data_IF_700533759464
#
_entry.id   IF_700533759464
#
_cell.length_a   1.000
_cell.length_b   1.000
_cell.length_c   1.000
_cell.angle_alpha   90.00
_cell.angle_beta   90.00
_cell.angle_gamma   90.00
#
_symmetry.space_group_name_H-M   'P 1'
#
loop_
_entity.id
_entity.type
_entity.pdbx_description
1 polymer ?
#
# COMPACT_ATOMS: atom_id res chain seq x y z
N UNK A 1 6.59 -26.70 29.46
CA UNK A 1 5.89 -25.55 30.10
C UNK A 1 5.41 -25.28 28.62
N UNK A 2 4.05 -25.36 27.80
CA UNK A 2 3.70 -24.76 26.63
C UNK A 2 3.31 -23.34 27.11
N UNK A 3 4.26 -22.35 26.73
CA UNK A 3 3.07 -20.59 26.52
C UNK A 3 2.68 -21.08 25.28
N UNK A 4 1.62 -21.10 24.79
CA UNK A 4 0.62 -20.85 23.70
C UNK A 4 1.01 -19.32 23.33
N UNK A 5 1.82 -18.73 22.71
CA UNK A 5 2.32 -16.96 22.38
C UNK A 5 0.54 -16.96 22.00
N UNK A 6 0.18 -16.09 22.20
CA UNK A 6 -1.35 -15.41 22.14
C UNK A 6 -1.39 -15.45 20.74
N UNK A 7 -1.03 -15.59 19.85
CA UNK A 7 -1.04 -15.46 17.81
C UNK A 7 -2.03 -13.52 17.91
N UNK A 8 -1.14 -12.75 18.25
CA UNK A 8 -1.71 -11.50 17.63
C UNK A 8 -2.46 -11.44 16.42
N UNK A 9 -3.55 -10.65 16.88
CA UNK A 9 -4.43 -10.64 15.57
C UNK A 9 -3.35 -9.92 14.34
N UNK A 10 -2.96 -10.49 13.33
CA UNK A 10 -2.93 -10.18 11.91
C UNK A 10 -3.69 -8.84 11.43
N UNK A 11 -4.39 -8.10 12.24
CA UNK A 11 -4.95 -6.89 11.50
C UNK A 11 -4.26 -5.82 11.73
N UNK A 12 -4.39 -4.94 10.43
CA UNK A 12 -3.75 -3.88 10.53
C UNK A 12 -4.30 -2.79 9.97
N UNK A 13 -4.50 -1.10 10.04
CA UNK A 13 -5.01 -0.24 9.77
C UNK A 13 -3.64 -0.04 8.10
N UNK A 14 -4.87 0.88 7.12
CA UNK A 14 -3.88 1.23 5.81
C UNK A 14 -3.87 2.42 5.92
N UNK A 15 -2.56 3.41 6.13
CA UNK A 15 -2.34 4.73 5.87
C UNK A 15 -2.20 5.08 4.24
N UNK A 16 -1.47 4.63 3.69
CA UNK A 16 -1.17 4.54 2.16
C UNK A 16 -1.29 3.14 1.60
N UNK A 17 -1.80 3.19 0.34
CA UNK A 17 -1.57 1.82 -1.04
C UNK A 17 -1.61 2.17 -2.30
N UNK A 18 -0.28 1.90 -2.50
CA UNK A 18 -0.75 1.67 -4.12
C UNK A 18 -1.22 0.59 -4.58
N UNK A 19 -2.14 0.67 -4.92
CA UNK A 19 -3.36 -0.20 -5.39
C UNK A 19 -2.93 -0.92 -6.56
N UNK A 20 -2.35 -0.43 -7.50
CA UNK A 20 -2.10 -0.63 -8.79
C UNK A 20 -0.88 -2.21 -8.82
N UNK A 21 -0.19 -1.50 -7.57
CA UNK A 21 1.08 -2.42 -7.51
C UNK A 21 1.05 -3.49 -6.63
N UNK A 22 0.00 -3.14 -5.76
CA UNK A 22 -0.47 -4.13 -5.16
C UNK A 22 -1.23 -5.45 -5.15
N UNK A 23 -2.02 -4.97 -6.66
CA UNK A 23 -2.65 -5.90 -7.01
C UNK A 23 -2.55 -6.58 -7.99
N UNK A 24 -0.99 -6.01 -8.79
CA UNK A 24 -0.12 -6.97 -9.46
C UNK A 24 0.33 -7.72 -9.08
N UNK A 25 1.37 -7.40 -7.93
CA UNK A 25 1.90 -8.71 -7.19
C UNK A 25 1.12 -9.40 -6.25
N UNK A 26 -0.15 -8.78 -6.17
CA UNK A 26 -0.63 -10.29 -5.40
C UNK A 26 -1.57 -11.04 -6.29
N UNK A 27 -2.04 -10.74 -7.93
CA UNK A 27 -2.07 -11.85 -8.92
C UNK A 27 -0.69 -12.43 -9.57
N UNK A 28 0.40 -11.84 -9.25
CA UNK A 28 1.45 -13.22 -9.76
C UNK A 28 1.79 -13.56 -7.93
N UNK A 29 1.25 -13.63 -7.31
CA UNK A 29 1.73 -14.44 -6.26
C UNK A 29 0.66 -15.74 -5.98
N UNK A 30 -1.09 -15.25 -6.74
CA UNK A 30 -1.66 -16.15 -6.44
C UNK A 30 -3.27 -16.14 -7.65
N UNK A 31 -2.98 -16.17 -8.51
CA UNK A 31 -3.95 -16.37 -9.98
C UNK A 31 -5.36 -16.69 -10.02
N UNK A 32 -5.42 -17.38 -8.64
CA UNK A 32 -6.74 -18.00 -8.31
C UNK A 32 -7.57 -16.44 -8.18
N UNK A 33 -8.47 -16.48 -8.70
CA UNK A 33 -9.46 -15.73 -8.70
C UNK A 33 -10.62 -15.67 -7.27
N UNK A 34 -10.50 -15.47 -6.18
CA UNK A 34 -11.39 -16.42 -5.04
C UNK A 34 -12.75 -15.58 -5.46
N UNK A 35 -13.07 -16.38 -5.62
CA UNK A 35 -14.56 -15.82 -6.26
C UNK A 35 -16.04 -15.93 -4.97
N UNK A 36 -15.44 -16.52 -3.71
CA UNK A 36 -15.90 -16.14 -2.82
C UNK A 36 -15.36 -16.63 -1.57
N UNK A 37 -15.73 -15.87 -0.41
CA UNK A 37 -15.36 -16.23 0.90
C UNK A 37 -16.69 -16.18 1.66
N UNK A 38 -17.57 -17.70 1.49
CA UNK A 38 -18.30 -17.89 2.69
C UNK A 38 -17.95 -18.11 3.92
N UNK A 39 -17.88 -17.19 5.22
CA UNK A 39 -17.55 -18.33 6.54
C UNK A 39 -18.42 -18.56 6.88
N UNK A 40 -18.24 -19.97 6.60
CA UNK A 40 -20.09 -20.80 7.62
C UNK A 40 -18.98 -21.47 8.77
N UNK A 41 -19.53 -20.95 10.14
CA UNK A 41 -19.43 -21.85 11.26
C UNK A 41 -19.90 -22.81 10.77
N UNK A 42 -19.70 -24.03 10.03
CA UNK A 42 -19.82 -25.23 10.36
C UNK A 42 -18.66 -26.16 10.37
N UNK A 43 -18.28 -26.72 11.83
CA UNK A 43 -17.31 -27.68 11.78
C UNK A 43 -16.89 -28.73 11.14
N UNK A 44 -16.14 -28.81 9.95
CA UNK A 44 -16.25 -29.81 9.58
C UNK A 44 -14.50 -29.53 8.93
N UNK A 45 -13.09 -30.06 9.85
CA UNK A 45 -12.45 -30.38 9.26
C UNK A 45 -12.23 -31.92 8.10
N UNK A 46 -12.30 -31.38 7.20
CA UNK A 46 -11.93 -32.51 5.89
C UNK A 46 -10.65 -32.33 4.91
N UNK A 47 -9.75 -32.57 5.62
CA UNK A 47 -8.48 -32.66 4.78
C UNK A 47 -8.67 -33.89 3.95
N UNK A 48 -9.01 -33.08 2.38
CA UNK A 48 -9.18 -34.21 1.26
C UNK A 48 -8.71 -33.40 -0.02
N UNK A 49 -7.83 -33.92 -0.40
CA UNK A 49 -6.81 -34.30 -1.65
C UNK A 49 -7.21 -35.18 -1.95
N UNK A 50 -8.65 -34.73 -3.22
CA UNK A 50 -9.06 -36.11 -3.57
C UNK A 50 -10.04 -35.35 -5.39
N UNK A 51 -9.60 -36.11 -5.86
CA UNK A 51 -10.30 -35.51 -7.32
C UNK A 51 -11.28 -36.85 -7.17
N UNK A 52 -12.70 -36.04 -6.70
CA UNK A 52 -13.97 -37.27 -7.66
C UNK A 52 -15.04 -36.55 -7.53
N UNK A 53 -15.36 -36.35 -8.81
CA UNK A 53 -17.18 -36.04 -9.28
C UNK A 53 -18.04 -36.79 -8.84
N UNK A 54 -19.00 -36.33 -8.24
CA UNK A 54 -20.38 -36.50 -7.53
C UNK A 54 -20.73 -35.47 -6.54
N UNK A 55 -22.05 -35.01 -6.57
CA UNK A 55 -23.15 -35.07 -6.91
C UNK A 55 -24.32 -34.28 -7.48
N UNK A 56 -24.79 -34.02 -8.40
CA UNK A 56 -26.11 -33.13 -8.91
C UNK A 56 -26.66 -33.66 -10.29
N UNK A 57 -25.48 -34.71 -10.54
CA UNK A 57 -25.60 -35.09 -11.85
C UNK A 57 -26.98 -35.60 -12.59
N UNK A 58 -28.06 -35.68 -12.16
CA UNK A 58 -29.24 -36.14 -12.49
C UNK A 58 -29.61 -35.17 -13.38
N UNK A 59 -29.86 -33.70 -13.08
CA UNK A 59 -30.63 -32.40 -14.21
C UNK A 59 -29.84 -32.12 -15.10
N UNK A 60 -28.17 -32.21 -14.93
CA UNK A 60 -27.12 -31.90 -15.97
C UNK A 60 -27.09 -32.59 -17.21
N UNK A 61 -27.19 -33.98 -16.65
CA UNK A 61 -27.05 -34.22 -18.30
C UNK A 61 -27.49 -35.05 -18.92
N UNK A 62 -28.97 -34.83 -18.61
CA UNK A 62 -30.22 -34.55 -19.76
C UNK A 62 -30.34 -33.40 -20.57
N UNK A 63 -29.50 -31.72 -20.33
CA UNK A 63 -29.83 -30.82 -20.85
C UNK A 63 -28.09 -30.85 -21.70
N UNK A 64 -27.43 -31.61 -20.99
CA UNK A 64 -25.93 -31.79 -22.32
C UNK A 64 -26.14 -32.51 -23.28
N UNK A 65 -26.70 -33.73 -23.13
CA UNK A 65 -27.40 -34.52 -24.22
C UNK A 65 -27.79 -34.03 -25.08
N UNK A 66 -28.94 -33.18 -24.44
CA UNK A 66 -29.41 -32.34 -25.52
C UNK A 66 -29.40 -31.06 -26.45
N UNK A 67 -27.97 -30.39 -25.92
CA UNK A 67 -26.93 -29.66 -26.87
C UNK A 67 -26.02 -30.66 -27.16
N UNK A 68 -25.74 -31.58 -26.93
CA UNK A 68 -24.72 -32.22 -27.60
C UNK A 68 -25.34 -33.00 -28.74
N UNK A 69 -26.56 -33.38 -28.86
CA UNK A 69 -27.40 -33.85 -29.99
C UNK A 69 -27.46 -32.41 -30.78
N UNK A 70 -28.14 -31.27 -30.53
CA UNK A 70 -28.36 -30.04 -31.68
C UNK A 70 -26.91 -29.68 -32.28
N UNK A 71 -25.80 -29.60 -31.46
CA UNK A 71 -24.33 -29.16 -32.41
C UNK A 71 -24.03 -30.27 -32.74
N UNK A 72 -24.32 -31.42 -33.23
CA UNK A 72 -23.38 -32.60 -33.41
C UNK A 72 -23.73 -32.68 -34.99
N UNK A 73 -24.82 -31.74 -35.69
CA UNK A 73 -25.70 -31.91 -37.26
C UNK A 73 -24.64 -31.41 -37.88
N UNK A 74 -23.73 -30.48 -37.88
CA UNK A 74 -23.47 -29.79 -39.05
C UNK A 74 -21.68 -29.11 -38.45
N UNK A 75 -20.93 -29.07 -39.38
CA UNK A 75 -19.47 -28.38 -39.07
C UNK A 75 -18.51 -29.64 -38.22
N UNK A 76 -17.65 -30.23 -39.32
CA UNK A 76 -16.55 -30.40 -38.78
C UNK A 76 -15.45 -29.20 -37.93
N UNK A 77 -14.65 -30.01 -37.88
CA UNK A 77 -13.22 -29.52 -37.39
C UNK A 77 -12.74 -28.19 -37.69
N UNK A 78 -12.51 -26.97 -36.35
CA UNK A 78 -11.36 -26.58 -36.22
C UNK A 78 -11.33 -26.29 -35.05
N UNK A 79 -9.92 -26.57 -34.54
CA UNK A 79 -9.66 -26.48 -32.80
C UNK A 79 -9.09 -25.60 -32.39
N UNK A 80 -9.46 -24.20 -33.00
CA UNK A 80 -8.85 -22.84 -32.69
C UNK A 80 -9.38 -22.26 -31.08
N UNK A 81 -8.51 -22.84 -29.98
CA UNK A 81 -8.96 -22.64 -28.47
C UNK A 81 -8.43 -20.70 -28.56
N UNK A 82 -9.55 -20.30 -29.14
CA UNK A 82 -9.33 -18.70 -28.15
C UNK A 82 -9.48 -18.45 -26.58
N UNK A 83 -8.82 -18.33 -25.80
CA UNK A 83 -9.05 -18.20 -24.47
C UNK A 83 -9.67 -16.65 -24.10
N UNK A 84 -10.64 -16.40 -24.55
CA UNK A 84 -11.98 -15.17 -23.86
C UNK A 84 -11.57 -15.28 -22.56
N UNK A 85 -10.11 -14.70 -21.83
CA UNK A 85 -10.45 -14.28 -20.40
C UNK A 85 -11.56 -13.10 -20.47
N UNK A 86 -12.86 -13.34 -20.11
CA UNK A 86 -13.95 -12.21 -19.64
C UNK A 86 -13.63 -11.96 -18.26
N UNK A 87 -12.86 -10.86 -18.08
CA UNK A 87 -12.28 -10.46 -16.80
C UNK A 87 -14.25 -9.65 -16.01
N UNK A 88 -14.86 -10.57 -15.49
CA UNK A 88 -15.91 -10.50 -14.74
C UNK A 88 -15.36 -10.13 -13.15
N UNK A 89 -14.29 -8.67 -12.71
CA UNK A 89 -14.13 -8.45 -11.59
C UNK A 89 -15.27 -7.79 -10.68
N UNK A 90 -15.54 -8.73 -10.41
CA UNK A 90 -16.56 -7.98 -8.76
C UNK A 90 -15.65 -7.61 -7.66
N UNK A 91 -15.63 -6.85 -8.01
CA UNK A 91 -15.03 -5.95 -6.68
C UNK A 91 -15.39 -5.84 -5.17
N UNK A 92 -15.10 -7.22 -4.70
CA UNK A 92 -15.13 -7.59 -3.38
C UNK A 92 -14.33 -8.24 -3.01
N UNK A 93 -13.07 -8.41 -3.05
CA UNK A 93 -11.79 -8.66 -2.81
C UNK A 93 -11.20 -6.72 -2.13
N UNK A 94 -11.04 -6.94 -1.16
CA UNK A 94 -11.21 -5.78 -0.55
C UNK A 94 -9.10 -5.81 -0.27
N UNK A 95 -8.65 -4.22 -0.88
CA UNK A 95 -7.54 -3.74 -0.47
C UNK A 95 -6.80 -4.68 0.58
N UNK A 96 -7.29 -4.52 1.84
CA UNK A 96 -6.98 -6.01 3.11
C UNK A 96 -5.98 -7.08 2.53
N UNK A 97 -7.02 -7.67 2.26
CA UNK A 97 -7.17 -8.73 2.03
C UNK A 97 -6.15 -9.27 0.70
N UNK A 98 -5.76 -8.26 -0.81
CA UNK A 98 -4.76 -8.54 -1.44
C UNK A 98 -3.43 -7.93 -0.48
N UNK A 99 -3.51 -7.00 -0.11
CA UNK A 99 -2.06 -6.56 0.57
C UNK A 99 -2.04 -7.76 1.84
N UNK A 100 -2.63 -7.87 2.86
CA UNK A 100 -2.37 -9.47 3.64
C UNK A 100 -1.54 -10.46 2.80
N UNK A 101 -1.88 -10.96 1.19
CA UNK A 101 -1.27 -11.99 0.61
C UNK A 101 0.13 -11.67 0.41
N UNK A 102 0.37 -10.29 0.36
CA UNK A 102 1.71 -10.05 -0.07
C UNK A 102 2.54 -9.90 1.42
N UNK A 103 2.02 -9.23 2.42
CA UNK A 103 2.84 -9.38 3.61
C UNK A 103 2.89 -11.01 4.23
N UNK A 104 1.85 -11.87 4.11
CA UNK A 104 2.06 -13.29 4.03
C UNK A 104 3.53 -13.79 3.22
N UNK A 105 3.91 -13.31 2.21
CA UNK A 105 5.23 -13.37 1.80
C UNK A 105 6.32 -12.93 1.88
N UNK A 106 6.20 -11.27 2.69
CA UNK A 106 7.10 -10.57 2.75
C UNK A 106 8.19 -11.67 3.66
N UNK A 107 9.55 -11.02 3.40
CA UNK A 107 10.44 -11.04 4.90
C UNK A 107 9.75 -10.09 6.21
N UNK A 108 10.17 -10.29 7.03
CA UNK A 108 10.01 -9.26 8.19
C UNK A 108 11.44 -8.99 8.72
N UNK A 109 11.79 -7.57 8.26
CA UNK A 109 12.98 -7.70 8.29
C UNK A 109 13.70 -6.04 9.32
N UNK A 110 14.25 -6.04 10.22
CA UNK A 110 14.55 -5.05 11.06
C UNK A 110 15.89 -4.41 10.33
N UNK A 111 16.97 -4.95 9.71
CA UNK A 111 18.34 -4.90 9.36
C UNK A 111 17.89 -5.00 7.99
N UNK A 112 18.66 -4.27 7.01
CA UNK A 112 18.52 -4.75 5.49
C UNK A 112 20.00 -4.37 4.89
N UNK A 113 20.82 -4.79 5.46
CA UNK A 113 22.40 -5.00 5.04
C UNK A 113 22.24 -6.66 4.63
N UNK A 114 20.97 -7.37 4.87
CA UNK A 114 20.86 -8.74 4.04
C UNK A 114 19.83 -9.12 3.02
N UNK A 115 19.33 -7.86 3.05
CA UNK A 115 18.82 -7.62 1.96
C UNK A 115 19.14 -7.42 0.38
N UNK A 116 18.50 -8.26 -0.52
CA UNK A 116 18.95 -8.44 -2.32
C UNK A 116 17.73 -7.26 -2.85
N UNK A 117 18.48 -6.31 -4.01
CA UNK A 117 17.25 -5.53 -4.83
C UNK A 117 16.42 -6.59 -5.28
N UNK A 118 14.85 -6.24 -5.07
CA UNK A 118 13.93 -6.90 -5.87
C UNK A 118 13.11 -7.86 -4.37
N UNK A 119 13.78 -7.62 -3.57
CA UNK A 119 13.11 -8.02 -2.25
C UNK A 119 12.10 -7.61 -1.59
N UNK A 120 10.86 -8.42 -1.35
CA UNK A 120 9.49 -8.10 -0.66
C UNK A 120 10.05 -8.23 0.83
N UNK A 121 9.84 -6.48 1.14
CA UNK A 121 10.29 -6.80 2.47
C UNK A 121 8.66 -6.12 3.50
N UNK A 122 8.76 -6.42 4.74
CA UNK A 122 8.20 -5.79 5.87
C UNK A 122 8.73 -5.11 7.08
N UNK A 123 9.04 -4.15 6.72
CA UNK A 123 10.16 -3.06 8.01
C UNK A 123 8.85 -2.45 9.07
N UNK A 124 9.09 -3.57 10.05
CA UNK A 124 8.18 -2.94 11.32
C UNK A 124 8.95 -1.57 12.22
N UNK A 125 7.96 -1.32 12.88
CA UNK A 125 8.56 -0.06 13.84
C UNK A 125 9.59 0.96 13.38
N UNK A 126 8.38 1.86 12.58
CA UNK A 126 9.61 2.55 11.83
C UNK A 126 8.89 4.04 11.67
N UNK A 127 9.16 4.77 12.77
CA UNK A 127 8.91 6.51 12.77
C UNK A 127 9.64 6.67 11.25
N UNK A 128 8.77 7.80 10.60
CA UNK A 128 8.73 8.52 9.52
C UNK A 128 9.54 10.26 9.80
N UNK A 129 9.82 10.75 9.40
CA UNK A 129 10.19 12.26 9.07
C UNK A 129 10.30 12.49 7.80
N UNK A 130 9.68 13.44 7.68
CA UNK A 130 9.84 14.44 6.33
C UNK A 130 11.12 14.93 5.88
N UNK A 131 11.83 14.57 5.05
CA UNK A 131 13.01 14.53 4.45
C UNK A 131 13.26 16.50 4.22
N UNK A 132 12.03 17.22 3.20
CA UNK A 132 12.17 18.26 2.84
C UNK A 132 10.83 19.15 3.35
N UNK A 133 10.54 18.91 4.44
CA UNK A 133 9.52 20.04 4.81
C UNK A 133 9.21 21.38 4.34
N UNK A 134 9.93 22.07 4.05
CA UNK A 134 9.86 23.33 3.38
C UNK A 134 9.57 23.48 2.21
N UNK A 135 10.20 22.43 1.06
CA UNK A 135 10.29 22.64 0.08
C UNK A 135 8.58 22.25 -0.17
N UNK A 136 8.48 20.95 0.52
CA UNK A 136 6.83 20.24 0.68
C UNK A 136 5.45 21.56 0.95
N UNK A 137 5.91 22.20 1.94
CA UNK A 137 5.03 23.43 1.89
C UNK A 137 4.75 24.34 1.16
N UNK A 138 5.67 24.98 0.33
CA UNK A 138 5.79 25.33 -1.01
C UNK A 138 4.82 24.78 -1.65
N UNK A 139 5.42 23.85 -2.10
CA UNK A 139 4.77 22.73 -3.55
C UNK A 139 3.34 22.84 -3.12
N UNK A 140 2.88 22.49 -1.66
CA UNK A 140 1.14 22.57 -1.37
C UNK A 140 0.47 24.01 -1.46
N UNK A 141 1.13 24.79 -1.40
CA UNK A 141 0.93 26.42 -1.40
C UNK A 141 0.31 26.21 -3.02
N UNK A 142 1.63 26.20 -3.76
CA UNK A 142 1.11 25.66 -5.78
C UNK A 142 0.28 25.34 -6.14
N UNK A 143 -0.01 24.13 -5.17
CA UNK A 143 -0.98 22.95 -5.67
C UNK A 143 -2.47 23.15 -5.83
N UNK A 144 -3.24 24.23 -4.53
CA UNK A 144 -4.11 24.41 -4.64
C UNK A 144 -4.94 25.44 -5.38
N UNK A 145 -4.48 25.40 -6.62
CA UNK A 145 -4.69 26.62 -7.44
C UNK A 145 -4.43 27.90 -7.38
N UNK A 146 -3.76 28.22 -5.91
CA UNK A 146 -3.50 29.37 -5.70
C UNK A 146 -2.84 30.24 -6.78
N UNK A 147 -2.63 29.87 -7.69
CA UNK A 147 -2.08 31.10 -9.17
C UNK A 147 -3.08 30.60 -10.37
N UNK A 148 -4.55 29.99 -10.32
CA UNK A 148 -6.01 30.01 -10.88
C UNK A 148 -6.12 31.68 -11.58
N UNK A 149 -6.20 31.76 -12.88
CA UNK A 149 -6.13 33.04 -13.42
C UNK A 149 -5.59 33.73 -13.91
N UNK A 150 -4.33 33.67 -13.43
CA UNK A 150 -2.86 34.53 -13.55
C UNK A 150 -2.12 33.97 -15.05
N UNK A 151 -1.89 34.83 -15.51
CA UNK A 151 -1.65 35.14 -16.73
C UNK A 151 -0.95 35.45 -17.30
N UNK A 152 0.36 35.28 -17.70
CA UNK A 152 1.70 36.22 -17.90
C UNK A 152 2.01 35.94 -19.82
N UNK A 153 1.71 36.94 -20.49
CA UNK A 153 2.09 37.48 -21.64
C UNK A 153 0.99 35.98 -22.35
N UNK A 154 -0.17 36.20 -22.18
CA UNK A 154 -1.54 35.23 -22.65
C UNK A 154 -0.97 34.09 -22.40
N UNK A 155 0.23 33.18 -21.51
CA UNK A 155 -0.23 31.79 -20.87
C UNK A 155 -0.51 31.71 -19.49
N UNK A 156 -1.11 30.65 -19.48
CA UNK A 156 -1.97 30.10 -18.09
C UNK A 156 -0.71 29.85 -17.01
N UNK A 157 -0.44 30.72 -15.69
CA UNK A 157 0.59 30.29 -15.25
C UNK A 157 0.48 29.08 -14.01
N UNK A 158 -1.01 28.80 -13.69
CA UNK A 158 -1.15 27.67 -12.94
C UNK A 158 -1.10 26.24 -14.03
N UNK A 159 -0.97 26.29 -15.48
CA UNK A 159 -0.79 25.17 -15.95
C UNK A 159 0.47 24.83 -16.51
N UNK A 160 1.39 25.46 -16.21
CA UNK A 160 2.91 25.49 -16.29
C UNK A 160 3.11 24.96 -15.10
N UNK A 161 2.86 25.78 -13.91
CA UNK A 161 2.95 25.11 -12.80
C UNK A 161 2.56 23.98 -12.35
N UNK A 162 0.89 23.37 -12.33
CA UNK A 162 1.19 22.37 -12.36
C UNK A 162 1.73 21.19 -12.99
N UNK A 163 2.26 21.19 -14.38
CA UNK A 163 3.38 20.74 -15.11
C UNK A 163 4.65 20.24 -14.56
N UNK A 164 5.03 21.54 -13.99
CA UNK A 164 6.67 21.14 -13.54
C UNK A 164 6.20 20.58 -11.36
N UNK A 165 5.11 20.31 -11.48
CA UNK A 165 4.95 19.94 -10.44
C UNK A 165 4.40 18.00 -9.98
N UNK A 166 4.39 17.92 -11.70
CA UNK A 166 3.75 16.48 -11.45
C UNK A 166 4.89 15.48 -11.04
N UNK A 167 5.68 15.61 -10.90
CA UNK A 167 7.02 14.55 -10.94
C UNK A 167 7.08 14.76 -9.43
N UNK A 168 6.69 15.48 -8.62
CA UNK A 168 6.94 15.53 -6.90
C UNK A 168 6.49 14.45 -6.04
N UNK A 169 7.05 14.08 -5.00
CA UNK A 169 6.87 13.25 -4.31
C UNK A 169 7.05 13.94 -3.00
N UNK A 170 5.79 12.73 -1.98
CA UNK A 170 6.52 13.06 -0.67
C UNK A 170 7.88 12.26 -0.04
N UNK A 171 8.97 12.85 0.10
CA UNK A 171 10.15 12.21 0.34
C UNK A 171 10.38 11.80 2.14
N UNK A 172 10.64 10.72 2.61
CA UNK A 172 10.45 10.61 3.85
C UNK A 172 11.62 9.51 4.23
N UNK A 173 12.14 9.81 5.51
CA UNK A 173 12.99 9.35 5.99
C UNK A 173 12.36 8.17 7.41
N UNK A 174 12.85 7.12 7.02
CA UNK A 174 12.19 6.33 8.15
C UNK A 174 13.29 5.69 9.16
N UNK A 175 13.21 5.92 10.08
CA UNK A 175 13.87 5.33 11.39
C UNK A 175 13.26 4.47 12.19
N UNK A 176 14.06 2.81 11.55
CA UNK A 176 14.22 2.14 12.12
C UNK A 176 14.02 1.38 13.69
N UNK A 177 13.18 0.70 14.48
CA UNK A 177 13.79 0.36 15.93
C UNK A 177 13.31 -0.85 16.06
N UNK A 178 14.45 -1.78 17.02
CA UNK A 178 14.28 -3.22 17.40
C UNK A 178 13.30 -2.96 18.56
N UNK A 179 12.72 -4.11 18.64
CA UNK A 179 11.92 -4.27 19.89
C UNK A 179 12.32 -3.35 21.46
N UNK A 180 13.23 -2.93 21.63
CA UNK A 180 14.04 -1.68 22.77
C UNK A 180 13.51 -0.70 22.21
N UNK A 181 13.07 -0.25 21.47
CA UNK A 181 12.89 1.33 21.10
C UNK A 181 13.58 2.21 21.80
N UNK A 182 14.83 2.04 21.83
CA UNK A 182 15.77 2.97 22.16
C UNK A 182 16.41 3.69 21.32
N UNK A 183 17.61 3.09 20.31
CA UNK A 183 18.05 3.65 19.49
C UNK A 183 17.72 3.45 18.22
N UNK A 184 17.60 4.16 16.62
CA UNK A 184 17.38 3.56 15.34
C UNK A 184 18.54 2.75 15.31
N UNK A 185 18.31 1.35 14.21
CA UNK A 185 18.80 0.59 14.17
C UNK A 185 19.55 0.49 12.42
N UNK A 186 18.47 0.85 11.98
CA UNK A 186 18.77 0.87 10.52
C UNK A 186 17.95 2.85 9.79
N UNK A 187 18.68 3.53 8.65
CA UNK A 187 17.94 4.08 8.18
C UNK A 187 17.67 3.63 6.90
N UNK A 188 15.46 4.55 6.50
CA UNK A 188 15.67 3.79 5.15
C UNK A 188 14.79 5.21 4.53
N UNK A 189 14.50 5.35 2.91
CA UNK A 189 14.26 6.36 2.59
C UNK A 189 13.16 5.56 1.82
N UNK A 190 11.92 6.17 1.59
CA UNK A 190 10.89 5.68 0.67
C UNK A 190 10.03 7.51 0.16
N UNK A 191 9.92 7.29 -1.39
CA UNK A 191 8.90 8.28 -1.77
C UNK A 191 7.50 7.48 -1.52
N UNK A 192 6.33 8.55 -1.50
CA UNK A 192 5.32 8.58 -2.42
C UNK A 192 5.04 9.79 -3.06
N UNK A 193 4.30 9.31 -4.64
CA UNK A 193 4.27 10.08 -5.60
C UNK A 193 2.76 10.63 -5.23
N UNK A 194 2.80 12.57 -5.10
CA UNK A 194 1.84 13.03 -4.67
C UNK A 194 0.39 12.99 -5.70
N UNK A 195 -0.70 12.45 -5.56
CA UNK A 195 -1.63 12.34 -6.68
C UNK A 195 -3.13 13.57 -5.90
N UNK A 196 -3.58 14.32 -7.09
CA UNK A 196 -4.44 15.09 -6.99
C UNK A 196 -6.04 14.87 -6.35
N UNK A 197 -5.94 14.05 -5.79
CA UNK A 197 -7.12 14.03 -5.45
C UNK A 197 -7.08 13.44 -3.90
N UNK A 198 -6.34 12.04 -3.68
CA UNK A 198 -6.66 10.69 -2.33
C UNK A 198 -5.23 10.02 -2.16
N UNK A 199 -4.29 11.15 -1.58
CA UNK A 199 -2.71 10.00 -1.78
C UNK A 199 -2.98 9.28 -0.55
N UNK A 200 -3.86 9.17 0.53
CA UNK A 200 -3.85 8.05 1.10
C UNK A 200 -5.11 7.90 1.78
N UNK A 201 -5.23 6.85 1.86
CA UNK A 201 -6.39 5.91 2.36
C UNK A 201 -7.08 6.99 3.72
N UNK A 202 -8.55 6.07 3.85
CA UNK A 202 -9.58 6.58 5.19
C UNK A 202 -9.08 8.26 5.16
N UNK A 203 -8.98 9.20 4.43
CA UNK A 203 -8.82 10.46 5.02
C UNK A 203 -7.71 10.76 5.94
N UNK A 204 -6.51 9.79 6.12
CA UNK A 204 -5.20 10.37 6.14
C UNK A 204 -4.44 10.91 5.62
N UNK A 205 -3.61 12.22 6.51
CA UNK A 205 -2.81 13.10 5.91
C UNK A 205 -1.45 12.84 6.06
N UNK A 206 -0.34 13.83 5.52
CA UNK A 206 0.96 13.18 6.02
C UNK A 206 1.55 13.45 6.97
N UNK A 207 0.98 14.24 7.88
CA UNK A 207 1.65 14.99 8.91
C UNK A 207 0.47 13.44 9.75
N UNK A 208 -0.29 12.77 9.73
CA UNK A 208 -0.91 11.66 10.64
C UNK A 208 -0.01 10.22 10.20
N UNK A 209 1.33 10.37 9.24
CA UNK A 209 1.89 8.76 8.93
C UNK A 209 3.38 9.61 9.90
N UNK A 210 3.55 10.33 10.46
CA UNK A 210 4.85 11.25 11.37
C UNK A 210 4.44 11.11 12.81
N UNK A 211 3.08 10.76 12.82
CA UNK A 211 2.42 10.60 14.12
C UNK A 211 3.04 8.99 14.97
N UNK A 212 4.24 8.27 15.34
CA UNK A 212 4.12 7.47 16.05
C UNK A 212 4.73 6.25 15.27
N UNK A 213 4.60 5.36 15.44
CA UNK A 213 5.18 4.18 14.43
C UNK A 213 4.52 3.44 13.55
N UNK A 214 4.93 3.36 12.07
CA UNK A 214 4.07 2.30 10.93
C UNK A 214 4.97 1.40 10.38
N UNK A 215 4.28 0.64 10.24
CA UNK A 215 5.26 -0.71 9.42
C UNK A 215 5.20 -0.61 7.80
N UNK A 216 6.05 -0.43 6.63
CA UNK A 216 6.57 -0.30 5.33
C UNK A 216 6.47 -1.51 5.01
N UNK A 217 5.44 -1.39 3.69
CA UNK A 217 5.44 -2.80 3.28
C UNK A 217 6.02 -2.41 1.54
N UNK A 218 6.97 -2.80 1.10
CA UNK A 218 7.43 -2.62 -0.11
C UNK A 218 8.65 -3.77 -0.66
N UNK A 219 9.00 -3.15 -2.27
CA UNK A 219 10.29 -3.78 -2.46
C UNK A 219 11.48 -3.02 -2.85
N UNK A 220 12.44 -3.70 -2.12
CA UNK A 220 13.35 -3.11 -1.30
C UNK A 220 14.49 -3.06 -2.98
N UNK A 221 14.98 -1.78 -2.83
CA UNK A 221 15.54 -1.35 -4.44
C UNK A 221 17.27 -0.95 -3.49
N UNK A 222 17.88 -1.65 -3.15
CA UNK A 222 19.02 -1.27 -2.84
C UNK A 222 19.66 0.17 -2.12
N UNK A 223 21.09 0.48 -1.86
CA UNK A 223 21.41 1.51 -1.86
C UNK A 223 21.35 2.74 -2.93
N UNK A 224 20.76 4.06 -2.20
CA UNK A 224 20.50 4.86 -3.29
C UNK A 224 21.22 6.70 -2.35
N UNK A 225 21.87 7.87 -3.49
CA UNK A 225 22.48 8.53 -2.81
C UNK A 225 21.01 9.44 -2.88
N UNK A 226 21.48 10.39 -1.66
CA UNK A 226 20.44 11.38 -1.64
C UNK A 226 19.98 12.47 -2.74
N UNK A 227 21.15 12.91 -3.56
CA UNK A 227 20.58 13.61 -5.07
C UNK A 227 19.59 12.78 -5.69
N UNK A 228 19.70 12.06 -5.90
CA UNK A 228 18.95 10.79 -6.85
C UNK A 228 17.27 10.66 -6.09
N UNK A 229 17.11 10.91 -4.64
CA UNK A 229 16.29 10.79 -4.02
C UNK A 229 15.43 12.57 -4.39
N UNK A 230 16.13 13.11 -4.07
CA UNK A 230 15.78 14.75 -3.94
C UNK A 230 15.53 15.34 -5.13
N UNK A 231 15.97 14.64 -6.35
CA UNK A 231 15.95 16.01 -7.70
C UNK A 231 14.49 15.10 -8.28
N UNK A 232 13.72 16.18 -8.70
CA UNK A 232 12.84 16.38 -9.40
C UNK A 232 12.66 17.89 -10.23
N UNK A 233 11.64 18.07 -11.10
CA UNK A 233 11.74 18.98 -11.91
C UNK A 233 11.66 20.57 -10.88
N UNK A 234 10.72 19.94 -10.24
CA UNK A 234 10.58 21.63 -9.03
C UNK A 234 12.25 21.95 -8.25
N UNK A 235 12.51 21.16 -8.25
CA UNK A 235 13.66 21.48 -7.30
C UNK A 235 15.10 21.92 -8.38
N UNK A 236 14.94 21.20 -9.73
CA UNK A 236 15.69 21.50 -10.78
C UNK A 236 16.01 23.32 -10.90
N UNK A 237 14.61 23.63 -10.97
CA UNK A 237 14.34 25.09 -11.46
C UNK A 237 14.72 25.89 -9.97
N UNK A 238 14.41 25.13 -8.91
CA UNK A 238 14.22 25.93 -7.78
C UNK A 238 16.18 26.16 -7.84
N UNK A 239 17.10 25.70 -7.77
CA UNK A 239 18.33 25.45 -8.02
C UNK A 239 18.63 26.15 -9.10
N UNK A 240 18.35 26.34 -10.24
CA UNK A 240 18.46 27.17 -11.61
C UNK A 240 18.43 28.64 -11.06
N UNK A 241 17.55 28.74 -10.61
CA UNK A 241 16.90 29.98 -10.22
C UNK A 241 18.02 30.70 -8.66
N UNK A 242 18.59 29.93 -7.67
CA UNK A 242 19.47 30.19 -6.99
C UNK A 242 20.90 30.23 -7.22
N UNK A 243 21.24 29.27 -8.69
CA UNK A 243 22.61 29.48 -9.11
C UNK A 243 22.45 31.07 -9.82
N UNK A 244 21.95 31.61 -10.20
CA UNK A 244 21.13 32.47 -11.10
C UNK A 244 21.48 33.87 -9.76
N UNK A 245 20.64 33.65 -9.24
CA UNK A 245 20.88 34.99 -8.33
C UNK A 245 22.63 34.87 -7.26
N UNK A 246 23.20 33.72 -7.13
CA UNK A 246 24.64 34.02 -6.91
C UNK A 246 25.60 34.58 -8.07
N UNK A 247 25.22 34.49 -9.09
CA UNK A 247 25.83 34.73 -10.54
C UNK A 247 25.72 36.60 -10.74
N UNK A 248 24.40 36.64 -10.42
CA UNK A 248 24.13 38.12 -10.42
C UNK A 248 24.99 38.98 -9.14
N UNK A 249 24.65 38.29 -8.22
CA UNK A 249 25.64 38.88 -6.96
C UNK A 249 27.00 38.58 -7.27
N UNK A 250 27.60 38.22 -7.76
CA UNK A 250 29.07 38.29 -8.07
C UNK A 250 29.22 39.11 -8.99
N UNK A 251 28.27 39.54 -10.21
CA UNK A 251 28.54 40.50 -11.44
C UNK A 251 27.77 41.80 -11.72
N UNK A 252 26.99 41.93 -10.29
CA UNK A 252 25.90 43.59 -10.18
C UNK A 252 26.52 44.32 -9.10
N UNK A 253 26.53 45.44 -9.69
CA UNK A 253 26.93 46.52 -8.51
C UNK A 253 25.88 47.09 -8.34
N UNK A 254 24.50 46.59 -8.64
CA UNK A 254 23.36 47.14 -8.53
C UNK A 254 22.64 46.57 -7.01
N UNK A 255 22.49 47.25 -6.03
CA UNK A 255 21.72 46.92 -4.94
C UNK A 255 20.51 47.30 -5.32
N UNK A 256 18.94 46.30 -5.26
CA UNK A 256 17.74 46.16 -5.22
C UNK A 256 17.55 46.91 -3.63
N UNK A 257 16.82 47.56 -3.39
CA UNK A 257 16.99 48.33 -2.10
C UNK A 257 15.60 47.45 -1.16
N UNK A 258 14.67 46.64 -2.09
CA UNK A 258 14.09 45.43 -0.85
C UNK A 258 14.81 44.12 -0.96
N UNK A 259 16.25 43.83 -0.94
CA UNK A 259 16.90 42.61 -0.41
C UNK A 259 17.87 43.18 0.77
N UNK A 260 16.43 41.74 1.58
CA UNK A 260 17.33 41.32 3.29
C UNK A 260 18.42 40.59 2.89
N UNK A 261 19.64 40.60 3.25
CA UNK A 261 20.42 39.39 3.05
C UNK A 261 19.89 38.62 4.10
N UNK A 262 19.31 37.34 3.19
CA UNK A 262 19.22 35.98 3.50
C UNK A 262 20.64 35.32 3.72
N UNK A 263 21.06 35.67 5.11
CA UNK A 263 22.14 34.46 4.87
C UNK A 263 21.84 33.31 5.22
N UNK A 264 22.07 32.25 3.95
CA UNK A 264 22.06 31.02 3.62
C UNK A 264 23.13 30.81 4.45
N UNK A 265 23.13 30.75 5.70
CA UNK A 265 24.14 29.43 6.59
C UNK A 265 23.27 28.18 5.90
N UNK A 266 22.59 27.87 5.38
CA UNK A 266 22.39 26.69 4.72
C UNK A 266 23.73 25.91 4.22
N UNK A 267 24.98 25.66 4.53
CA UNK A 267 25.86 24.58 4.47
C UNK A 267 24.42 23.43 4.44
N UNK A 268 23.81 23.24 3.88
CA UNK A 268 24.28 21.86 3.01
C UNK A 268 25.13 20.96 2.74
N UNK A 269 25.99 20.57 3.93
CA UNK A 269 27.05 19.85 4.02
C UNK A 269 26.30 18.80 3.01
N UNK A 270 27.15 18.89 1.37
CA UNK A 270 26.55 17.56 0.89
C UNK A 270 27.03 16.33 1.71
N UNK A 271 26.33 15.86 2.51
CA UNK A 271 26.68 14.94 2.77
C UNK A 271 25.86 13.70 1.65
N UNK A 272 27.17 12.80 1.49
CA UNK A 272 27.37 11.73 0.36
C UNK A 272 26.83 10.93 1.04
N UNK A 273 25.59 10.91 1.79
CA UNK A 273 24.80 10.19 2.70
C UNK A 273 24.11 8.96 1.48
N UNK A 274 24.56 7.68 1.93
CA UNK A 274 23.93 6.43 1.03
C UNK A 274 22.64 6.14 1.73
N UNK A 275 21.75 5.52 0.99
CA UNK A 275 20.05 5.28 1.92
C UNK A 275 19.67 3.81 1.39
N UNK A 276 19.11 3.01 2.13
CA UNK A 276 18.33 2.10 1.76
C UNK A 276 17.07 2.56 1.10
N UNK A 277 17.11 2.18 -0.11
CA UNK A 277 15.76 2.58 -0.47
C UNK A 277 14.26 1.36 -0.81
N UNK A 278 13.57 2.00 -0.27
CA UNK A 278 12.03 0.84 -0.33
C UNK A 278 11.08 1.37 -1.07
N UNK A 279 10.84 1.03 -2.04
CA UNK A 279 9.70 1.16 -3.26
C UNK A 279 8.49 0.72 -2.54
N UNK A 280 7.62 1.98 -1.82
CA UNK A 280 6.45 1.75 -1.21
C UNK A 280 5.38 1.05 -1.82
N UNK A 281 5.25 -0.29 -1.28
CA UNK A 281 3.56 -0.78 -1.75
C UNK A 281 2.64 -0.45 -0.81
N UNK A 282 2.42 -0.30 0.60
CA UNK A 282 1.51 0.01 1.30
C UNK A 282 2.51 0.55 3.04
N UNK A 283 2.06 1.70 3.75
CA UNK A 283 2.49 1.63 4.68
C UNK A 283 0.62 1.37 5.70
N UNK A 284 1.14 1.20 6.56
CA UNK A 284 0.10 0.43 7.47
C UNK A 284 0.28 0.33 9.35
N UNK A 285 -0.45 0.27 9.87
CA UNK A 285 -0.14 0.29 11.24
C UNK A 285 -0.69 -1.39 12.07
N UNK A 286 -0.04 -2.34 12.44
CA UNK A 286 -0.44 -3.49 13.09
C UNK A 286 -1.60 -2.88 14.74
N UNK A 287 -2.76 -3.71 14.34
CA UNK A 287 -3.82 -3.11 14.96
C UNK A 287 -3.93 -4.50 16.65
N UNK A 288 -4.11 -4.31 17.21
CA UNK A 288 -3.90 -5.22 18.37
C UNK A 288 -6.15 -5.34 19.02
N UNK A 289 -6.69 -6.25 18.35
CA UNK A 289 -8.19 -6.56 18.82
C UNK A 289 -8.35 -6.90 20.19
N UNK A 290 -8.69 -6.49 21.10
CA UNK A 290 -9.53 -7.11 22.46
C UNK A 290 -10.68 -7.64 22.40
N UNK A 291 -10.71 -8.61 21.59
CA UNK A 291 -12.16 -9.34 21.25
C UNK A 291 -12.74 -9.49 22.66
N UNK A 292 -13.18 -8.86 23.64
CA UNK A 292 -14.40 -9.42 24.59
C UNK A 292 -15.01 -10.81 24.42
N UNK A 293 -14.59 -12.13 24.68
CA UNK A 293 -15.29 -13.28 24.93
C UNK A 293 -16.31 -13.04 25.90
N UNK A 294 -17.55 -12.73 24.70
CA UNK A 294 -18.86 -12.89 25.12
C UNK A 294 -18.66 -14.28 25.68
N UNK A 295 -18.94 -14.41 26.93
CA UNK A 295 -19.49 -15.44 27.44
C UNK A 295 -20.63 -16.22 27.33
N UNK A 296 -20.36 -16.93 26.21
CA UNK A 296 -21.77 -17.75 25.40
C UNK A 296 -22.40 -18.22 27.05
N UNK A 297 -23.56 -17.97 26.83
CA UNK A 297 -23.96 -18.68 28.16
C UNK A 297 -23.93 -20.15 28.56
N UNK A 298 -23.23 -20.34 29.19
CA UNK A 298 -23.26 -21.86 29.43
C UNK A 298 -24.02 -22.49 29.84
N UNK A 299 -24.87 -23.14 28.45
CA UNK A 299 -26.19 -24.25 28.91
C UNK A 299 -25.69 -24.57 29.70
N UNK A 300 -25.96 -25.07 31.07
CA UNK A 300 -26.76 -26.32 32.01
C UNK A 300 -27.01 -27.12 31.41
N UNK A 301 -26.10 -27.93 31.71
CA UNK A 301 -26.91 -29.31 31.38
C UNK A 301 -28.32 -29.55 31.60
N UNK A 302 -28.62 -29.14 32.64
CA UNK A 302 -30.60 -29.23 32.63
C UNK A 302 -31.10 -28.24 31.60
N UNK A 303 -30.41 -27.46 31.14
CA UNK A 303 -31.06 -26.19 30.37
C UNK A 303 -31.33 -27.48 29.11
N UNK A 304 -30.34 -27.90 28.17
CA UNK A 304 -30.58 -29.24 28.01
C UNK A 304 -32.03 -30.70 27.71
N UNK A 305 -31.86 -30.62 28.92
CA UNK A 305 -32.67 -31.67 29.72
C UNK A 305 -33.90 -31.13 29.62
N UNK A 306 -34.42 -29.79 29.88
CA UNK A 306 -35.55 -29.19 29.76
C UNK A 306 -36.02 -28.90 28.54
N UNK A 307 -35.19 -29.03 26.96
CA UNK A 307 -35.72 -28.74 26.08
C UNK A 307 -35.60 -30.04 25.50
N UNK A 308 -35.09 -31.17 25.75
CA UNK A 308 -34.97 -32.56 25.70
C UNK A 308 -36.82 -33.00 26.36
N UNK A 309 -37.08 -32.73 27.40
CA UNK A 309 -38.52 -33.29 28.37
C UNK A 309 -39.60 -31.95 27.34
N UNK A 310 -39.66 -30.89 27.00
CA UNK A 310 -40.59 -30.19 26.36
C UNK A 310 -40.89 -30.68 24.94
N UNK A 311 -39.97 -31.26 24.30
CA UNK A 311 -39.97 -32.46 22.85
C UNK A 311 -40.98 -33.23 23.25
N UNK A 312 -40.82 -34.09 24.43
CA UNK A 312 -41.04 -35.66 24.64
C UNK A 312 -42.59 -34.92 24.76
N UNK A 313 -43.22 -33.63 25.84
CA UNK A 313 -44.71 -33.71 26.22
C UNK A 313 -45.28 -32.77 24.79
N UNK A 314 -44.57 -32.91 23.70
CA UNK A 314 -45.47 -32.36 22.11
C UNK A 314 -45.77 -33.81 21.58
N UNK A 315 -46.11 -35.21 22.15
CA UNK A 315 -46.99 -36.57 21.36
C UNK A 315 -47.68 -36.30 22.08
#
# INVERSE_FOLDING_TARGET
>A
MDTTEKKKSRDFNIYYLNFSKVYEIAMMINNVILTKIETDKSSSFEEQYGFTSSISAQGTKQFLDGIKASISADARETSTSSSKVVESLDVKTTKSILLRRIIEQCASVTLLDNSVEGDLVKVDRVKLELLNEESLRQFLILRRDALKGMRVEGMEVNNLVSSMLQDYAYILKGLVYDESMKEPVSEIIIKIPMEIQSEFENKYNINDLLIGHVSIVGIYKGIVSEEFITSNTFTYFQEAGARKEQQDETASKIIKSNTQPVSHDTETEKSDDDYHFVDTLAIIQDVAFKLEETLAPKLHWWNRFGIWLSKLRRK
#
